data_IF_917466544703
#
_entry.id   IF_917466544703
#
_cell.length_a   1.000
_cell.length_b   1.000
_cell.length_c   1.000
_cell.angle_alpha   90.00
_cell.angle_beta   90.00
_cell.angle_gamma   90.00
#
_symmetry.space_group_name_H-M   'P 1'
#
loop_
_entity.id
_entity.type
_entity.pdbx_description
1 polymer ?
#
# COMPACT_ATOMS: atom_id res chain seq x y z
N UNK A 1 8.59 12.39 6.27
CA UNK A 1 8.27 13.02 5.16
C UNK A 1 7.17 12.24 4.63
N UNK A 2 6.44 12.98 3.22
CA UNK A 2 4.86 12.03 3.21
C UNK A 2 5.63 11.38 1.68
N UNK A 3 5.15 9.93 1.83
CA UNK A 3 4.96 9.13 1.25
C UNK A 3 4.00 9.53 0.04
N UNK A 4 4.37 9.35 -1.66
CA UNK A 4 3.53 9.43 -2.59
C UNK A 4 3.71 7.90 -3.32
N UNK A 5 2.34 7.90 -3.73
CA UNK A 5 2.05 6.69 -4.32
C UNK A 5 1.80 7.20 -6.34
N UNK A 6 2.64 6.81 -7.07
CA UNK A 6 2.34 7.13 -8.35
C UNK A 6 1.30 5.38 -9.04
N UNK A 7 0.28 5.62 -9.28
CA UNK A 7 -0.28 5.02 -10.22
C UNK A 7 -0.12 5.07 -11.29
N UNK A 8 0.35 4.38 -12.59
CA UNK A 8 0.92 3.77 -13.78
C UNK A 8 -0.56 3.23 -14.05
N UNK A 9 -0.84 3.89 -15.53
CA UNK A 9 -2.44 2.99 -16.30
C UNK A 9 -1.84 3.22 -17.35
N UNK A 10 -2.24 2.47 -18.74
CA UNK A 10 -1.88 2.13 -19.64
C UNK A 10 -3.64 3.05 -20.04
N UNK A 11 -3.14 3.67 -21.31
CA UNK A 11 -4.42 4.83 -21.79
C UNK A 11 -5.92 3.58 -22.14
N UNK A 12 -5.73 2.74 -22.78
CA UNK A 12 -6.64 2.09 -22.72
C UNK A 12 -7.54 1.30 -21.76
N UNK A 13 -6.80 1.36 -20.69
CA UNK A 13 -7.36 1.23 -19.01
C UNK A 13 -8.12 2.49 -18.32
N UNK A 14 -7.76 3.53 -18.39
CA UNK A 14 -8.13 4.61 -17.95
C UNK A 14 -9.21 4.70 -17.50
N UNK A 15 -10.70 4.19 -18.62
CA UNK A 15 -12.22 4.45 -18.40
C UNK A 15 -12.53 3.27 -17.07
N UNK A 16 -11.58 2.50 -16.96
CA UNK A 16 -12.02 1.04 -15.98
C UNK A 16 -11.66 1.82 -14.19
N UNK A 17 -11.51 2.85 -14.41
CA UNK A 17 -10.91 3.67 -13.15
C UNK A 17 -11.48 5.19 -13.13
N UNK A 18 -12.77 5.01 -13.31
CA UNK A 18 -13.95 5.96 -13.77
C UNK A 18 -13.94 6.86 -12.62
N UNK A 19 -13.49 6.59 -11.31
CA UNK A 19 -13.43 7.00 -9.78
C UNK A 19 -12.07 7.92 -9.60
N UNK A 20 -11.23 7.98 -10.40
CA UNK A 20 -9.83 8.77 -10.50
C UNK A 20 -10.70 10.29 -10.71
N UNK A 21 -11.85 10.32 -11.37
CA UNK A 21 -12.34 11.60 -11.38
C UNK A 21 -12.80 12.44 -10.00
N UNK A 22 -13.16 11.46 -9.10
CA UNK A 22 -13.76 12.41 -7.87
C UNK A 22 -12.05 12.35 -6.65
N UNK A 23 -10.86 12.09 -7.54
CA UNK A 23 -9.86 12.20 -7.17
C UNK A 23 -8.91 12.87 -8.05
N UNK A 24 -8.96 13.99 -8.42
CA UNK A 24 -8.15 14.59 -9.23
C UNK A 24 -6.90 14.79 -9.03
N UNK A 25 -6.03 14.59 -9.70
CA UNK A 25 -4.39 15.02 -8.94
C UNK A 25 -3.47 15.36 -10.10
N UNK A 26 -2.36 15.25 -9.98
CA UNK A 26 -1.36 15.51 -10.52
C UNK A 26 -0.69 14.51 -11.63
N UNK A 27 -0.72 14.72 -13.41
CA UNK A 27 -0.83 13.41 -13.91
C UNK A 27 0.77 13.84 -14.87
N UNK A 28 1.33 12.61 -14.98
CA UNK A 28 1.99 12.56 -16.31
C UNK A 28 1.84 11.61 -17.54
N UNK A 29 2.25 12.18 -18.96
CA UNK A 29 2.41 11.08 -19.89
C UNK A 29 3.31 10.72 -20.61
N UNK A 30 3.59 9.55 -20.86
CA UNK A 30 4.75 8.78 -21.70
C UNK A 30 4.33 7.98 -22.24
N UNK A 31 4.40 7.75 -23.46
CA UNK A 31 3.67 7.02 -24.67
C UNK A 31 2.20 6.90 -24.01
N UNK A 32 1.57 5.19 -24.19
CA UNK A 32 0.34 5.13 -23.65
C UNK A 32 0.65 4.83 -22.27
N UNK A 33 1.42 5.74 -21.45
CA UNK A 33 1.13 5.72 -20.04
C UNK A 33 0.51 6.70 -19.75
N UNK A 34 0.15 6.74 -18.69
CA UNK A 34 -0.31 8.13 -17.32
C UNK A 34 0.50 7.79 -15.74
N UNK A 35 0.81 8.54 -15.16
CA UNK A 35 1.23 8.74 -14.09
C UNK A 35 0.50 9.61 -13.37
N UNK A 36 -0.28 9.15 -12.37
CA UNK A 36 -1.17 9.82 -11.21
C UNK A 36 -0.39 9.65 -10.12
N UNK A 37 -0.07 10.65 -9.70
CA UNK A 37 0.36 10.81 -8.32
C UNK A 37 -0.33 11.37 -6.83
N UNK A 38 -0.56 10.59 -5.78
CA UNK A 38 -1.04 10.54 -4.54
C UNK A 38 -0.13 10.70 -3.10
N UNK A 39 -0.65 11.49 -2.50
CA UNK A 39 -0.09 11.71 -1.05
C UNK A 39 -0.66 10.16 -0.42
N UNK A 40 0.08 9.16 -0.36
CA UNK A 40 -0.81 8.03 0.71
C UNK A 40 -0.94 8.62 2.25
N UNK A 41 -1.95 7.90 2.66
CA UNK A 41 -2.28 7.91 3.77
C UNK A 41 -1.33 7.82 5.12
N UNK A 42 -0.87 8.44 6.13
CA UNK A 42 -0.83 7.40 7.73
C UNK A 42 -0.89 6.88 7.56
N UNK A 43 -0.12 5.60 7.65
CA UNK A 43 -0.39 4.13 8.28
C UNK A 43 -0.81 3.22 7.60
N UNK A 44 -1.19 3.52 5.98
CA UNK A 44 -2.15 2.52 5.39
C UNK A 44 -0.60 1.55 4.59
N UNK A 45 0.40 2.03 4.76
CA UNK A 45 1.65 1.60 3.78
C UNK A 45 1.46 0.46 3.06
N UNK A 46 0.67 0.90 1.91
CA UNK A 46 1.12 0.55 0.48
C UNK A 46 2.47 -0.02 0.01
N UNK A 47 2.18 -1.39 -0.68
CA UNK A 47 2.84 -1.81 -1.42
C UNK A 47 3.31 -1.59 -2.86
N UNK A 48 4.33 -1.86 -2.95
CA UNK A 48 4.49 -1.43 -5.24
C UNK A 48 4.15 -2.95 -5.41
N UNK A 49 3.41 -2.95 -6.66
CA UNK A 49 2.54 -3.51 -7.41
C UNK A 49 2.83 -3.58 -9.01
N UNK A 50 3.04 -4.85 -9.59
CA UNK A 50 2.90 -4.90 -11.37
C UNK A 50 1.75 -5.71 -11.47
N UNK A 51 1.48 -5.29 -12.52
CA UNK A 51 0.11 -5.84 -13.38
C UNK A 51 0.48 -5.99 -14.94
N UNK A 52 0.45 -6.29 -15.98
CA UNK A 52 -0.07 -5.82 -16.89
C UNK A 52 0.14 -4.91 -17.74
N UNK A 53 -1.05 -4.23 -16.80
CA UNK A 53 -1.56 -2.93 -17.79
C UNK A 53 -1.68 -1.73 -16.74
N UNK A 54 -1.17 -2.13 -15.11
CA UNK A 54 -1.31 -1.07 -13.76
C UNK A 54 0.14 -1.34 -12.89
N UNK A 55 0.37 -0.76 -12.89
CA UNK A 55 1.59 -0.38 -12.01
C UNK A 55 1.50 0.74 -10.55
N UNK A 56 1.68 0.09 -9.19
CA UNK A 56 2.10 1.30 -8.27
C UNK A 56 3.31 1.10 -7.79
N UNK A 57 3.94 2.85 -7.69
CA UNK A 57 5.26 2.41 -7.24
C UNK A 57 4.80 3.49 -5.88
N UNK A 58 5.55 3.41 -5.07
CA UNK A 58 5.24 4.01 -3.75
C UNK A 58 7.18 4.95 -3.40
N UNK A 59 7.00 6.10 -3.82
CA UNK A 59 8.23 6.97 -4.02
C UNK A 59 8.07 7.67 -2.78
N UNK A 60 9.30 9.02 -2.55
CA UNK A 60 9.46 9.67 -1.22
C UNK A 60 9.15 10.92 -2.51
N UNK A 61 9.51 10.54 -3.61
CA UNK A 61 9.13 12.10 -4.35
C UNK A 61 9.37 11.85 -5.88
N UNK A 62 8.15 12.45 -6.67
CA UNK A 62 7.90 11.97 -7.90
C UNK A 62 8.68 12.84 -9.05
N UNK A 63 9.45 14.01 -8.73
CA UNK A 63 10.43 14.84 -9.33
C UNK A 63 11.51 13.68 -10.30
N UNK A 64 11.62 12.89 -9.97
CA UNK A 64 12.46 11.52 -10.98
C UNK A 64 11.69 11.47 -12.34
N UNK A 65 9.94 11.44 -12.45
CA UNK A 65 9.45 11.02 -13.50
C UNK A 65 9.94 12.16 -14.51
N UNK A 66 10.21 13.60 -14.49
CA UNK A 66 10.51 14.43 -15.51
C UNK A 66 12.16 14.09 -16.12
N UNK A 67 12.38 13.87 -15.03
CA UNK A 67 14.34 13.05 -15.48
C UNK A 67 14.21 12.01 -16.57
N UNK A 68 13.28 10.99 -16.42
CA UNK A 68 13.00 9.57 -16.99
C UNK A 68 12.23 10.05 -18.38
N UNK A 69 12.05 11.27 -18.50
CA UNK A 69 11.20 11.51 -19.97
C UNK A 69 9.77 12.06 -20.09
N UNK A 70 9.21 11.66 -18.50
CA UNK A 70 7.82 12.07 -18.69
C UNK A 70 7.32 13.34 -18.44
N UNK A 71 6.22 13.52 -19.43
CA UNK A 71 5.20 14.94 -19.72
C UNK A 71 4.51 15.44 -18.69
N UNK A 72 4.34 16.55 -18.25
CA UNK A 72 2.99 16.69 -17.16
C UNK A 72 2.16 17.24 -18.15
N UNK A 73 1.04 16.73 -18.31
CA UNK A 73 -0.52 16.50 -19.20
C UNK A 73 -1.63 17.16 -18.18
N UNK A 74 -1.35 16.87 -16.40
CA UNK A 74 -2.12 17.49 -15.31
C UNK A 74 -1.72 18.77 -14.82
N UNK A 75 -1.58 19.43 -14.82
CA UNK A 75 -0.87 20.40 -13.32
C UNK A 75 -1.31 20.52 -12.15
N UNK A 76 -2.24 19.91 -11.55
CA UNK A 76 -3.21 19.84 -10.26
C UNK A 76 -2.08 19.97 -9.23
N UNK A 77 -2.46 19.92 -7.99
CA UNK A 77 -1.37 19.81 -6.75
C UNK A 77 -1.67 18.13 -6.64
N UNK A 78 -0.75 17.96 -5.98
CA UNK A 78 -0.57 16.15 -5.75
C UNK A 78 -2.00 16.07 -4.33
N UNK A 79 -3.07 15.20 -4.65
CA UNK A 79 -3.99 15.04 -3.78
C UNK A 79 -3.87 14.19 -3.09
N UNK A 80 -4.67 13.42 -1.97
CA UNK A 80 -4.26 12.59 -0.94
C UNK A 80 -5.08 11.09 -1.58
N UNK A 81 -4.90 10.09 -1.94
CA UNK A 81 -5.35 8.96 -2.02
C UNK A 81 -6.73 8.63 -0.89
N UNK A 82 -7.90 8.52 -1.17
CA UNK A 82 -8.93 8.66 -0.79
C UNK A 82 -10.02 8.00 -1.38
N UNK A 83 -10.93 7.59 -0.40
CA UNK A 83 -12.42 6.93 -1.27
C UNK A 83 -12.21 5.67 -2.12
N UNK A 84 -12.73 5.27 -3.02
CA UNK A 84 -13.21 4.52 -4.02
C UNK A 84 -11.55 3.96 -4.53
N UNK A 85 -11.11 4.97 -4.65
CA UNK A 85 -9.38 4.62 -5.19
C UNK A 85 -8.76 4.65 -4.12
N UNK A 86 -8.83 4.63 -2.72
CA UNK A 86 -7.90 3.95 -1.82
C UNK A 86 -8.14 2.54 -1.60
N UNK A 87 -9.82 2.30 -1.58
CA UNK A 87 -10.58 1.09 -1.05
C UNK A 87 -10.21 0.21 -2.25
N UNK A 88 -9.77 0.83 -3.23
CA UNK A 88 -9.55 -0.50 -4.49
C UNK A 88 -8.01 -0.23 -4.65
N UNK A 89 -7.30 -0.31 -4.15
CA UNK A 89 -6.09 -0.30 -4.30
C UNK A 89 -5.36 -1.47 -2.82
N UNK A 90 -6.44 -0.96 -1.74
CA UNK A 90 -6.19 -2.14 -0.38
C UNK A 90 -6.60 -2.91 -1.14
N UNK A 91 -7.87 -3.43 -1.70
CA UNK A 91 -8.18 -4.84 -2.23
C UNK A 91 -7.81 -5.39 -2.74
N UNK A 92 -6.81 -4.52 -4.19
CA UNK A 92 -5.91 -5.19 -5.12
C UNK A 92 -4.57 -5.74 -4.39
N UNK A 93 -4.29 -4.89 -3.17
CA UNK A 93 -3.41 -5.25 -2.40
C UNK A 93 -3.76 -7.28 -1.54
N UNK A 94 -4.92 -7.15 -1.26
CA UNK A 94 -5.27 -7.77 -0.92
C UNK A 94 -5.41 -9.80 -1.57
N UNK A 95 -6.07 -9.03 -2.34
CA UNK A 95 -6.03 -10.03 -3.96
C UNK A 95 -4.40 -10.36 -4.36
N UNK A 96 -3.89 -9.54 -4.45
CA UNK A 96 -2.45 -10.26 -4.13
C UNK A 96 -1.61 -10.80 -3.41
N UNK A 97 -1.44 -10.91 -2.08
CA UNK A 97 -1.24 -11.32 -1.02
C UNK A 97 -1.78 -12.66 -1.09
N UNK A 98 -3.28 -13.19 -1.31
CA UNK A 98 -3.96 -14.10 -1.45
C UNK A 98 -3.08 -15.59 -2.49
N UNK A 99 -2.70 -14.20 -3.61
CA UNK A 99 -2.32 -15.37 -5.19
C UNK A 99 -0.64 -15.56 -4.66
N UNK A 100 0.12 -14.89 -3.36
CA UNK A 100 1.17 -14.98 -2.93
C UNK A 100 1.30 -16.15 -1.34
N UNK A 101 0.91 -16.30 -1.11
CA UNK A 101 0.84 -17.27 0.08
C UNK A 101 1.79 -18.40 -0.64
N UNK A 102 3.21 -17.72 -0.01
CA UNK A 102 4.38 -18.55 -0.13
C UNK A 102 4.27 -19.41 1.33
N UNK A 103 3.95 -20.84 1.57
CA UNK A 103 4.23 -21.62 2.53
C UNK A 103 5.62 -21.71 3.20
N UNK A 104 6.68 -20.74 2.94
CA UNK A 104 7.80 -21.04 3.57
C UNK A 104 8.28 -19.99 4.70
N UNK A 105 7.30 -19.61 5.42
CA UNK A 105 7.26 -18.87 6.77
C UNK A 105 8.36 -17.65 6.64
N UNK A 106 8.45 -16.65 7.62
CA UNK A 106 9.17 -15.56 7.54
C UNK A 106 10.40 -15.88 8.00
N UNK A 107 11.28 -15.41 7.33
CA UNK A 107 12.42 -15.25 7.32
C UNK A 107 12.47 -13.88 8.89
N UNK A 108 13.59 -14.59 9.49
CA UNK A 108 13.82 -13.63 10.61
C UNK A 108 14.68 -12.40 10.60
N UNK A 109 14.34 -11.74 9.33
CA UNK A 109 15.67 -10.34 9.47
C UNK A 109 14.50 -8.71 9.34
N UNK A 110 15.27 -8.09 9.25
CA UNK A 110 15.67 -6.04 9.43
C UNK A 110 14.07 -6.14 9.89
N UNK A 111 13.34 -5.72 9.61
CA UNK A 111 12.26 -5.38 10.23
C UNK A 111 11.52 -6.54 11.31
N UNK A 112 11.41 -7.29 11.12
CA UNK A 112 10.92 -8.65 12.22
C UNK A 112 11.86 -8.58 13.64
N UNK A 113 13.09 -8.46 13.37
CA UNK A 113 14.14 -8.38 14.20
C UNK A 113 13.77 -7.14 15.43
N UNK A 114 13.79 -5.42 14.10
CA UNK A 114 13.37 -4.65 15.23
C UNK A 114 12.10 -4.31 16.07
N UNK A 115 10.71 -5.35 15.24
CA UNK A 115 9.62 -5.45 15.86
C UNK A 115 10.03 -6.28 17.14
N UNK A 116 10.50 -7.41 17.20
CA UNK A 116 11.01 -7.92 18.41
C UNK A 116 11.56 -7.60 19.23
N UNK A 117 12.54 -6.54 18.75
CA UNK A 117 13.87 -6.04 19.90
C UNK A 117 13.06 -5.07 20.53
N UNK A 118 12.27 -3.90 19.62
CA UNK A 118 12.06 -2.69 20.21
C UNK A 118 9.81 -2.14 20.54
N UNK A 119 9.49 -3.62 19.70
CA UNK A 119 8.18 -3.30 19.77
C UNK A 119 7.74 -3.00 18.57
N UNK A 120 6.22 -3.15 18.61
CA UNK A 120 5.39 -1.91 17.94
C UNK A 120 4.91 -0.44 18.23
N UNK A 121 5.11 0.57 17.96
CA UNK A 121 5.21 1.61 18.11
C UNK A 121 4.31 2.53 17.62
N UNK A 122 3.44 2.28 15.87
CA UNK A 122 2.69 2.97 15.45
C UNK A 122 2.01 2.38 14.70
N UNK A 123 0.87 2.54 13.61
CA UNK A 123 0.10 2.24 13.27
C UNK A 123 0.73 1.96 11.46
N UNK A 124 2.08 2.95 11.23
CA UNK A 124 2.62 1.83 10.00
C UNK A 124 3.35 0.83 10.42
N UNK A 125 3.77 0.80 11.66
CA UNK A 125 4.56 -0.63 12.31
C UNK A 125 3.52 -1.89 12.05
N UNK A 126 2.85 -1.46 12.65
CA UNK A 126 1.66 -2.29 12.59
C UNK A 126 1.15 -2.79 11.10
N UNK A 127 0.67 -1.94 9.94
CA UNK A 127 0.29 -2.39 8.82
C UNK A 127 1.19 -3.22 8.06
N UNK A 128 3.23 -2.70 8.53
CA UNK A 128 3.90 -3.51 8.46
C UNK A 128 4.06 -5.03 8.61
N UNK A 129 4.06 -5.12 9.70
CA UNK A 129 3.82 -6.57 10.84
C UNK A 129 2.77 -7.23 9.98
N UNK A 130 1.41 -6.85 10.23
CA UNK A 130 0.33 -7.62 9.45
C UNK A 130 0.86 -8.11 7.91
N UNK A 131 1.15 -7.29 7.41
CA UNK A 131 1.48 -7.21 5.90
C UNK A 131 2.51 -8.67 5.74
N UNK A 132 3.67 -8.15 6.62
CA UNK A 132 4.60 -9.45 6.58
C UNK A 132 4.09 -11.04 7.07
N UNK A 133 3.38 -10.65 8.31
CA UNK A 133 2.57 -11.98 8.75
C UNK A 133 2.17 -12.99 7.86
N UNK A 134 0.74 -12.02 7.03
CA UNK A 134 -0.27 -12.49 6.41
C UNK A 134 0.45 -13.06 5.00
N UNK A 135 1.35 -12.14 4.27
CA UNK A 135 1.57 -12.77 3.11
C UNK A 135 2.74 -14.09 3.50
N UNK A 136 3.74 -14.43 4.50
CA UNK A 136 3.61 -15.62 4.73
C UNK A 136 3.00 -16.48 5.30
N UNK A 137 1.43 -16.56 5.60
CA UNK A 137 0.78 -17.59 5.55
C UNK A 137 0.56 -17.54 6.88
N UNK A 138 0.67 -16.45 7.70
CA UNK A 138 0.37 -17.42 9.19
C UNK A 138 -1.18 -17.37 9.52
N UNK A 139 -1.68 -18.23 10.21
CA UNK A 139 -3.05 -18.03 10.79
C UNK A 139 -2.95 -16.90 11.95
N UNK A 140 -4.54 -16.21 11.69
CA UNK A 140 -5.03 -15.04 12.75
C UNK A 140 -4.67 -15.14 14.05
N UNK A 141 -4.36 -16.32 14.76
CA UNK A 141 -4.17 -17.13 16.04
C UNK A 141 -2.82 -16.60 16.28
N UNK A 142 -2.28 -17.04 15.72
CA UNK A 142 -0.55 -16.82 15.95
C UNK A 142 -0.33 -15.35 15.76
N UNK A 143 -1.04 -14.46 14.50
CA UNK A 143 -0.69 -13.01 14.18
C UNK A 143 -0.89 -12.16 15.52
N UNK A 144 -2.34 -12.39 15.77
CA UNK A 144 -2.84 -11.79 17.31
C UNK A 144 -2.06 -12.44 18.34
N UNK A 145 -1.79 -13.32 18.49
CA UNK A 145 -0.79 -13.89 19.55
C UNK A 145 1.03 -12.89 19.92
N UNK A 146 1.27 -12.84 18.53
CA UNK A 146 3.15 -12.05 18.07
C UNK A 146 2.22 -11.19 18.64
N UNK A 147 1.33 -10.12 17.95
CA UNK A 147 0.84 -8.48 18.06
C UNK A 147 0.86 -8.67 19.65
N UNK A 148 0.41 -9.24 20.20
CA UNK A 148 0.03 -9.08 21.72
C UNK A 148 1.24 -8.64 22.75
N UNK A 149 2.20 -9.70 22.50
CA UNK A 149 3.76 -9.79 22.94
C UNK A 149 4.22 -9.16 22.83
N UNK A 150 4.42 -8.19 21.64
CA UNK A 150 5.14 -7.45 20.77
C UNK A 150 4.59 -5.77 21.23
N UNK A 151 3.52 -5.45 20.64
CA UNK A 151 3.06 -3.90 20.90
C UNK A 151 3.04 -3.24 22.38
N UNK A 152 3.54 -2.24 22.58
CA UNK A 152 4.32 -1.38 23.05
C UNK A 152 3.08 -0.22 23.47
N UNK A 153 1.94 0.04 23.10
CA UNK A 153 0.83 0.79 23.36
C UNK A 153 -0.35 0.22 22.88
N UNK A 154 -1.34 0.56 23.66
CA UNK A 154 -2.63 -0.23 23.91
C UNK A 154 -3.44 0.62 23.15
N UNK A 155 -3.41 1.67 22.31
CA UNK A 155 -4.10 2.56 21.74
C UNK A 155 -3.85 1.98 20.24
N UNK A 156 -2.52 1.08 19.86
CA UNK A 156 -2.43 0.63 18.83
C UNK A 156 -3.66 -0.60 18.24
N UNK A 157 -3.88 -1.39 19.37
CA UNK A 157 -5.25 -2.62 19.07
C UNK A 157 -6.18 -2.40 18.43
N UNK A 158 -6.67 -1.29 18.32
CA UNK A 158 -7.91 -0.45 17.73
C UNK A 158 -6.83 -0.82 16.27
N UNK A 159 -6.05 0.21 15.79
CA UNK A 159 -5.33 0.06 14.48
C UNK A 159 -5.21 -1.30 13.92
N UNK A 160 -4.77 -2.21 15.01
CA UNK A 160 -5.06 -3.58 14.41
C UNK A 160 -5.65 -4.41 14.25
N UNK A 161 -7.17 -4.42 14.79
CA UNK A 161 -8.18 -4.64 14.48
C UNK A 161 -9.31 -3.64 13.22
N UNK A 162 -8.65 -2.40 13.36
CA UNK A 162 -9.13 -2.01 11.83
C UNK A 162 -8.34 -2.46 10.64
N UNK A 163 -7.39 -3.09 10.45
CA UNK A 163 -6.65 -3.40 9.55
C UNK A 163 -6.67 -4.57 8.59
N UNK A 164 -6.21 -5.91 9.93
CA UNK A 164 -6.34 -7.44 10.49
C UNK A 164 -8.18 -7.45 9.59
N UNK A 165 -9.35 -6.75 9.85
CA UNK A 165 -10.17 -6.92 9.06
C UNK A 165 -10.56 -6.48 7.61
N UNK A 166 -9.43 -5.63 6.86
CA UNK A 166 -9.59 -5.86 5.60
C UNK A 166 -9.04 -6.83 5.11
N UNK A 167 -8.18 -8.24 5.51
CA UNK A 167 -7.60 -9.22 5.14
C UNK A 167 -8.67 -10.66 5.45
N UNK A 168 -9.48 -10.68 6.42
CA UNK A 168 -11.06 -11.30 6.52
C UNK A 168 -11.67 -10.90 5.49
N UNK A 169 -12.58 -9.54 5.57
CA UNK A 169 -13.20 -9.80 4.62
C UNK A 169 -14.21 -10.06 3.58
N UNK A 170 -13.24 -10.44 2.70
CA UNK A 170 -12.96 -10.45 1.35
C UNK A 170 -13.49 -12.32 1.12
N UNK A 171 -14.41 -12.83 1.99
CA UNK A 171 -15.23 -14.19 1.33
C UNK A 171 -16.04 -14.02 0.50
#
# INVERSE_FOLDING_TARGET
>A
MYRQVILFLQEQKIQEFDFLKDTPTRVYKKNEWYAFIYYEPMGENLTEQVSPKMLIQVVTNSKELENRGWKLVRNFPISKLQGDLLEFLQLYEVYKFRSYKNGYGLEFNGPLLEFVAYGLNDRTEVSTFLKMMIGAGYDLEIIIQIFSNIVKKKSLARDFVELINRYEVSV
#
